data_IF_859075258446
#
_entry.id   IF_859075258446
#
_cell.length_a   1.000
_cell.length_b   1.000
_cell.length_c   1.000
_cell.angle_alpha   90.00
_cell.angle_beta   90.00
_cell.angle_gamma   90.00
#
_symmetry.space_group_name_H-M   'P 1'
#
loop_
_entity.id
_entity.type
_entity.pdbx_description
1 polymer ?
#
# COMPACT_ATOMS: atom_id res chain seq x y z
N UNK A 1 -29.51 -2.01 -19.18
CA UNK A 1 -27.85 -2.04 -18.33
C UNK A 1 -27.27 -3.37 -18.35
N UNK A 2 -26.38 -3.43 -19.36
CA UNK A 2 -25.63 -4.67 -19.16
C UNK A 2 -25.21 -5.18 -17.88
N UNK A 3 -25.27 -6.29 -17.46
CA UNK A 3 -25.08 -6.98 -15.84
C UNK A 3 -23.75 -6.72 -16.07
N UNK A 4 -23.15 -5.55 -14.64
CA UNK A 4 -21.69 -6.01 -14.42
C UNK A 4 -21.14 -7.25 -14.38
N UNK A 5 -20.22 -7.92 -15.24
CA UNK A 5 -19.23 -9.19 -15.33
C UNK A 5 -18.53 -8.72 -15.01
N UNK A 6 -17.47 -10.07 -13.64
CA UNK A 6 -16.40 -10.00 -13.13
C UNK A 6 -15.81 -11.51 -13.66
N UNK A 7 -14.32 -11.20 -13.95
CA UNK A 7 -13.23 -11.75 -13.76
C UNK A 7 -12.28 -12.22 -12.56
N UNK A 8 -12.22 -13.16 -12.45
CA UNK A 8 -11.35 -13.48 -11.50
C UNK A 8 -9.25 -13.70 -11.71
N UNK A 9 -8.61 -13.15 -11.03
CA UNK A 9 -7.57 -13.01 -11.51
C UNK A 9 -6.63 -14.16 -10.54
N UNK A 10 -5.56 -14.51 -10.47
CA UNK A 10 -5.32 -16.10 -9.54
C UNK A 10 -3.75 -15.32 -10.17
N UNK A 11 -3.00 -15.58 -9.01
CA UNK A 11 -1.69 -15.44 -9.20
C UNK A 11 -0.84 -16.38 -8.56
N UNK A 12 0.28 -16.67 -8.69
CA UNK A 12 0.97 -17.42 -7.90
C UNK A 12 3.05 -17.63 -8.49
N UNK A 13 3.91 -17.70 -7.62
CA UNK A 13 5.04 -17.80 -8.61
C UNK A 13 5.50 -18.81 -9.68
N UNK A 14 4.75 -20.07 -9.35
CA UNK A 14 4.71 -21.41 -10.46
C UNK A 14 3.46 -21.66 -10.59
N UNK A 15 2.34 -20.76 -10.89
CA UNK A 15 1.23 -20.91 -10.95
C UNK A 15 1.03 -20.65 -13.07
N UNK A 16 0.03 -21.74 -13.35
CA UNK A 16 -0.18 -21.70 -14.85
C UNK A 16 -1.25 -22.25 -15.17
N UNK A 17 -2.14 -22.20 -16.05
CA UNK A 17 -3.24 -22.62 -16.49
C UNK A 17 -3.62 -24.33 -16.41
N UNK A 18 -2.53 -24.58 -16.45
CA UNK A 18 -2.33 -26.38 -16.21
C UNK A 18 -2.21 -26.86 -15.26
N UNK A 19 -1.32 -26.36 -13.99
CA UNK A 19 -1.91 -26.64 -12.43
C UNK A 19 -2.92 -25.91 -11.95
N UNK A 20 -3.57 -24.90 -12.42
CA UNK A 20 -5.11 -24.31 -11.47
C UNK A 20 -5.55 -25.25 -10.68
N UNK A 21 -5.86 -24.46 -9.65
CA UNK A 21 -6.95 -25.65 -9.05
C UNK A 21 -8.27 -25.84 -9.76
N UNK A 22 -8.93 -27.12 -9.05
CA UNK A 22 -9.16 -27.62 -9.96
C UNK A 22 -11.02 -27.22 -9.86
N UNK A 23 -10.98 -26.87 -8.62
CA UNK A 23 -12.51 -25.52 -7.96
C UNK A 23 -12.45 -24.40 -8.53
N UNK A 24 -11.20 -23.78 -9.16
CA UNK A 24 -11.24 -22.65 -9.53
C UNK A 24 -11.20 -22.42 -11.08
N UNK A 25 -11.00 -23.77 -11.90
CA UNK A 25 -10.85 -23.93 -13.07
C UNK A 25 -12.35 -23.87 -13.28
N UNK A 26 -13.18 -24.67 -12.72
CA UNK A 26 -14.90 -25.07 -12.74
C UNK A 26 -15.36 -23.47 -12.23
N UNK A 27 -14.69 -22.43 -12.20
CA UNK A 27 -16.03 -21.32 -12.14
C UNK A 27 -15.93 -20.58 -13.63
N UNK A 28 -15.06 -21.00 -14.30
CA UNK A 28 -15.17 -19.95 -16.05
C UNK A 28 -15.19 -20.75 -16.91
N UNK A 29 -15.95 -20.70 -18.20
CA UNK A 29 -15.87 -21.26 -19.62
C UNK A 29 -14.25 -20.64 -20.40
N UNK A 30 -13.89 -19.82 -19.61
CA UNK A 30 -12.85 -19.02 -20.22
C UNK A 30 -11.94 -18.74 -19.26
N UNK A 31 -10.18 -19.16 -19.36
CA UNK A 31 -9.31 -19.32 -18.70
C UNK A 31 -7.98 -18.81 -19.35
N UNK A 32 -7.66 -17.65 -19.07
CA UNK A 32 -6.24 -16.93 -20.33
C UNK A 32 -5.15 -17.13 -19.25
N UNK A 33 -4.14 -17.36 -19.75
CA UNK A 33 -2.50 -16.76 -18.84
C UNK A 33 -2.14 -15.47 -19.72
N UNK A 34 -2.36 -14.45 -18.46
CA UNK A 34 -1.72 -13.27 -18.23
C UNK A 34 -0.68 -12.80 -18.81
N UNK A 35 0.19 -13.43 -17.53
CA UNK A 35 1.73 -13.06 -17.39
C UNK A 35 2.13 -14.51 -16.84
N UNK A 36 3.37 -14.56 -16.57
CA UNK A 36 4.19 -15.96 -15.94
C UNK A 36 3.75 -15.57 -14.46
N UNK A 37 2.98 -16.91 -13.90
CA UNK A 37 2.06 -16.45 -12.78
C UNK A 37 1.40 -16.08 -12.74
N UNK A 38 0.07 -16.04 -13.59
CA UNK A 38 -1.22 -15.67 -13.47
C UNK A 38 -1.93 -15.46 -14.54
N UNK A 39 -3.25 -16.12 -14.03
CA UNK A 39 -3.94 -16.17 -14.71
C UNK A 39 -5.43 -15.91 -14.55
N UNK A 40 -6.24 -15.85 -15.57
CA UNK A 40 -7.60 -14.50 -15.40
C UNK A 40 -8.78 -15.53 -16.19
N UNK A 41 -9.91 -15.57 -15.07
CA UNK A 41 -10.58 -16.46 -15.24
C UNK A 41 -11.58 -15.59 -15.41
N UNK A 42 -12.47 -15.45 -16.82
CA UNK A 42 -13.45 -14.36 -17.24
C UNK A 42 -14.94 -14.93 -17.18
N UNK A 43 -15.90 -13.85 -16.83
CA UNK A 43 -17.01 -13.55 -16.17
C UNK A 43 -17.63 -14.83 -15.70
N UNK A 44 -16.39 -14.50 -14.19
CA UNK A 44 -17.11 -15.34 -13.23
C UNK A 44 -18.21 -14.97 -12.01
N UNK A 45 -19.05 -15.64 -11.88
CA UNK A 45 -20.36 -15.38 -10.75
C UNK A 45 -19.45 -15.04 -9.59
N UNK A 46 -20.04 -14.19 -8.58
CA UNK A 46 -18.96 -13.35 -7.83
C UNK A 46 -19.52 -14.59 -6.06
N UNK A 47 -20.62 -14.86 -6.27
CA UNK A 47 -21.42 -15.46 -5.16
C UNK A 47 -20.51 -16.89 -5.13
N UNK A 48 -19.83 -17.95 -6.54
CA UNK A 48 -19.76 -18.65 -6.38
C UNK A 48 -17.76 -18.59 -6.25
N UNK A 49 -17.46 -17.48 -6.60
CA UNK A 49 -16.08 -17.47 -6.62
C UNK A 49 -15.38 -17.32 -5.05
N UNK A 50 -15.93 -16.44 -4.26
CA UNK A 50 -15.97 -16.06 -2.44
C UNK A 50 -15.52 -17.15 -2.15
N UNK A 51 -15.95 -18.19 -1.97
CA UNK A 51 -15.55 -19.47 -1.14
C UNK A 51 -14.54 -19.70 -1.67
N UNK A 52 -13.86 -20.08 -3.15
CA UNK A 52 -12.77 -20.18 -3.85
C UNK A 52 -11.56 -19.39 -3.16
N UNK A 53 -12.00 -18.08 -3.89
CA UNK A 53 -10.95 -17.18 -3.11
C UNK A 53 -10.15 -17.63 -1.78
N UNK A 54 -11.27 -17.74 -0.81
CA UNK A 54 -10.49 -17.80 0.75
C UNK A 54 -9.92 -18.62 0.54
N UNK A 55 -9.64 -20.16 -0.11
CA UNK A 55 -8.69 -21.44 0.03
C UNK A 55 -7.68 -20.90 -0.92
N UNK A 56 -7.83 -20.77 -2.22
CA UNK A 56 -6.42 -20.19 -2.66
C UNK A 56 -5.85 -19.02 -1.85
N UNK A 57 -6.17 -17.81 -1.41
CA UNK A 57 -5.74 -17.52 -0.59
C UNK A 57 -4.33 -18.17 0.78
N UNK A 58 -5.79 -18.77 1.09
CA UNK A 58 -4.73 -20.26 2.39
C UNK A 58 -3.82 -21.31 1.82
N UNK A 59 -3.90 -21.62 0.67
CA UNK A 59 -3.00 -22.33 -0.54
C UNK A 59 -1.78 -21.21 -0.80
N UNK A 60 -1.55 -19.53 -0.52
CA UNK A 60 -0.51 -19.00 -0.77
C UNK A 60 -0.57 -18.30 -2.20
N UNK A 61 -1.55 -18.68 -2.84
CA UNK A 61 -2.20 -17.32 -4.21
C UNK A 61 -2.37 -16.39 -3.47
N UNK A 62 -2.25 -15.47 -4.30
CA UNK A 62 -3.36 -14.25 -4.76
C UNK A 62 -4.31 -14.31 -5.84
N UNK A 63 -5.30 -13.98 -5.08
CA UNK A 63 -6.40 -13.83 -5.52
C UNK A 63 -7.86 -12.87 -5.68
N UNK A 64 -7.91 -12.34 -6.63
CA UNK A 64 -8.83 -10.78 -6.47
C UNK A 64 -9.88 -11.33 -7.56
N UNK A 65 -11.37 -10.79 -7.25
CA UNK A 65 -12.21 -10.15 -8.37
C UNK A 65 -12.02 -8.72 -8.67
N UNK A 66 -11.95 -8.96 -9.90
CA UNK A 66 -12.15 -7.67 -10.61
C UNK A 66 -13.20 -7.50 -11.49
N UNK A 67 -13.68 -6.10 -12.05
CA UNK A 67 -14.97 -5.90 -12.66
C UNK A 67 -14.36 -6.31 -14.54
N UNK A 68 -14.72 -7.26 -15.30
CA UNK A 68 -14.51 -7.47 -16.82
C UNK A 68 -13.80 -6.10 -17.42
N UNK A 69 -12.40 -6.07 -18.10
CA UNK A 69 -12.05 -5.35 -19.01
C UNK A 69 -11.47 -4.50 -18.37
N UNK A 70 -11.51 -4.15 -16.61
CA UNK A 70 -11.03 -3.13 -16.05
C UNK A 70 -9.40 -2.67 -16.39
N UNK A 71 -9.39 -1.30 -16.62
CA UNK A 71 -8.30 -0.81 -17.20
C UNK A 71 -7.57 0.50 -15.98
N UNK A 72 -6.26 0.11 -15.96
CA UNK A 72 -5.75 1.51 -14.89
C UNK A 72 -5.66 2.54 -15.53
N UNK A 73 -5.72 2.74 -16.97
CA UNK A 73 -6.47 4.18 -17.27
C UNK A 73 -7.95 4.92 -17.15
N UNK A 74 -8.11 3.66 -16.41
CA UNK A 74 -9.53 4.38 -15.71
C UNK A 74 -9.53 5.19 -14.64
N UNK A 75 -8.22 4.85 -13.64
CA UNK A 75 -7.76 5.36 -12.57
C UNK A 75 -6.96 7.04 -12.73
N UNK A 76 -6.81 7.85 -11.58
CA UNK A 76 -6.76 9.36 -11.94
C UNK A 76 -5.76 9.45 -10.79
N UNK A 77 -5.62 8.88 -9.67
CA UNK A 77 -4.92 9.04 -8.48
C UNK A 77 -4.52 8.16 -8.19
N UNK A 78 -3.33 7.14 -7.29
CA UNK A 78 -2.60 6.43 -6.44
C UNK A 78 -2.45 7.45 -5.38
N UNK A 79 -2.62 6.79 -3.80
CA UNK A 79 -2.19 6.85 -3.03
C UNK A 79 -1.53 5.78 -2.07
N UNK A 80 -0.25 5.55 -2.05
CA UNK A 80 0.02 4.51 -1.25
C UNK A 80 0.54 5.11 0.05
N UNK A 81 0.31 4.15 0.82
CA UNK A 81 1.38 4.19 2.43
C UNK A 81 2.92 3.89 1.97
N UNK A 82 3.75 3.79 2.91
CA UNK A 82 5.22 3.58 3.19
C UNK A 82 5.81 2.77 3.63
N UNK A 83 5.54 2.29 5.17
CA UNK A 83 6.08 1.61 5.66
C UNK A 83 5.63 0.39 5.51
N UNK A 84 5.95 -0.76 5.23
CA UNK A 84 5.41 -2.07 5.20
C UNK A 84 4.83 -2.12 3.79
N UNK A 85 4.41 -0.71 2.93
CA UNK A 85 3.78 -0.88 1.64
C UNK A 85 4.82 -0.64 0.77
N UNK A 86 5.23 0.44 0.23
CA UNK A 86 6.06 0.57 -0.60
C UNK A 86 7.78 0.32 -0.21
N UNK A 87 8.14 0.54 0.91
CA UNK A 87 9.14 0.20 1.50
C UNK A 87 8.91 -1.10 2.83
N UNK A 88 10.23 -2.06 2.70
CA UNK A 88 9.44 -3.49 3.01
C UNK A 88 9.93 -3.48 4.50
N UNK A 89 10.16 -2.32 5.84
CA UNK A 89 9.93 -2.10 7.03
C UNK A 89 9.43 -1.27 7.09
N UNK A 90 9.10 -1.27 8.80
CA UNK A 90 8.92 -0.10 9.75
C UNK A 90 10.02 1.01 9.73
N UNK A 91 10.07 2.47 9.34
CA UNK A 91 11.37 2.82 9.01
C UNK A 91 11.83 3.06 10.58
N UNK A 92 10.63 4.16 11.37
CA UNK A 92 11.23 4.47 12.56
C UNK A 92 12.10 3.24 14.07
N UNK A 93 11.25 1.99 13.79
CA UNK A 93 12.07 1.28 14.34
C UNK A 93 13.15 0.65 14.13
N UNK A 94 13.49 0.75 12.77
CA UNK A 94 14.72 0.56 12.11
C UNK A 94 15.64 1.51 12.80
N UNK A 95 15.51 2.46 12.03
CA UNK A 95 16.13 3.71 12.34
C UNK A 95 16.37 4.23 13.89
N UNK A 96 15.79 4.00 14.38
CA UNK A 96 16.05 3.73 16.16
C UNK A 96 16.84 2.44 16.38
N UNK A 97 16.59 1.28 16.12
CA UNK A 97 17.40 0.53 16.86
C UNK A 97 18.96 0.45 16.18
N UNK A 98 19.53 0.73 14.47
CA UNK A 98 20.36 1.17 14.35
C UNK A 98 21.30 2.19 14.84
N UNK A 99 20.39 3.28 15.49
CA UNK A 99 20.63 4.30 16.16
C UNK A 99 21.13 4.13 17.47
N UNK A 100 21.12 3.03 18.41
CA UNK A 100 20.82 2.57 19.61
C UNK A 100 20.03 2.71 20.65
N UNK A 101 18.61 3.74 20.01
CA UNK A 101 17.40 3.86 20.64
C UNK A 101 16.20 2.76 20.12
N UNK A 102 16.72 1.39 20.03
CA UNK A 102 15.98 0.12 19.63
C UNK A 102 14.94 -0.08 20.87
N UNK A 103 15.67 -0.30 21.75
CA UNK A 103 14.98 -0.83 22.95
C UNK A 103 14.07 0.27 23.54
N UNK A 104 14.39 1.34 23.76
CA UNK A 104 13.52 2.17 24.19
C UNK A 104 11.92 2.95 23.51
N UNK A 105 12.06 2.27 21.99
CA UNK A 105 10.82 2.01 21.18
C UNK A 105 10.37 1.25 21.67
N UNK A 106 10.80 -0.08 21.48
CA UNK A 106 10.20 -1.14 21.72
C UNK A 106 9.00 -1.05 22.64
N UNK A 107 9.73 -0.99 23.75
CA UNK A 107 8.85 -0.57 24.87
C UNK A 107 7.42 0.18 24.45
N UNK A 108 7.56 1.14 24.08
CA UNK A 108 6.76 1.97 23.80
C UNK A 108 5.73 1.20 23.01
N UNK A 109 6.21 0.76 21.90
CA UNK A 109 5.84 -0.29 20.86
C UNK A 109 4.62 -1.55 21.39
N UNK A 110 5.54 -2.15 22.19
CA UNK A 110 4.99 -3.02 23.29
C UNK A 110 3.30 -2.38 23.64
N UNK A 111 3.64 -1.75 24.67
CA UNK A 111 2.78 -0.36 25.36
C UNK A 111 1.26 -0.47 24.45
N UNK A 112 1.28 0.16 23.28
CA UNK A 112 0.69 0.03 22.33
C UNK A 112 -0.22 -1.07 21.62
N UNK A 113 0.77 -2.37 21.58
CA UNK A 113 0.22 -2.92 21.09
C UNK A 113 -0.93 -4.18 22.25
N UNK A 114 -0.29 -4.17 23.28
CA UNK A 114 -1.36 -4.35 24.78
C UNK A 114 -2.04 -3.67 25.07
N UNK A 115 -2.65 -2.86 23.87
CA UNK A 115 -4.02 -1.71 24.13
C UNK A 115 -3.87 -0.79 25.32
N UNK A 116 -2.53 -0.65 25.90
CA UNK A 116 -2.23 0.58 26.83
C UNK A 116 -2.16 2.19 26.67
N UNK A 117 -1.96 1.88 25.26
CA UNK A 117 -1.90 3.31 24.44
C UNK A 117 -2.98 2.76 23.09
N UNK A 118 -4.20 3.75 23.18
CA UNK A 118 -5.00 3.46 22.05
C UNK A 118 -5.01 4.53 20.96
N UNK A 119 -4.21 5.57 21.26
CA UNK A 119 -4.64 6.30 19.97
C UNK A 119 -3.01 6.71 19.29
N UNK A 120 -3.51 6.23 17.93
CA UNK A 120 -1.94 6.70 17.02
C UNK A 120 -0.80 7.06 17.38
N UNK A 121 -1.45 8.94 17.46
CA UNK A 121 -1.18 9.89 17.70
C UNK A 121 -0.41 10.16 18.79
N UNK A 122 -0.88 9.57 20.24
CA UNK A 122 -0.13 9.45 21.17
C UNK A 122 0.92 8.49 21.16
N UNK A 123 0.35 7.35 20.71
CA UNK A 123 1.85 6.03 20.71
C UNK A 123 2.74 6.84 19.83
N UNK A 124 2.71 7.25 18.32
CA UNK A 124 3.65 8.35 17.75
C UNK A 124 4.88 8.81 18.59
N UNK A 125 3.69 9.73 19.35
CA UNK A 125 4.38 10.81 19.78
C UNK A 125 5.44 10.66 20.99
N UNK A 126 4.95 9.67 21.61
CA UNK A 126 5.77 8.76 22.28
C UNK A 126 6.88 7.97 22.19
N UNK A 127 6.62 7.10 21.08
CA UNK A 127 7.85 6.81 20.21
C UNK A 127 9.52 7.87 20.32
N UNK A 128 8.56 9.57 18.99
CA UNK A 128 9.17 9.91 18.78
C UNK A 128 10.02 10.73 20.11
N UNK A 129 9.35 10.69 21.32
CA UNK A 129 10.03 11.38 22.83
C UNK A 129 11.18 10.46 23.55
N UNK A 130 10.75 8.64 23.04
CA UNK A 130 11.73 7.98 22.98
C UNK A 130 12.99 7.92 22.35
N UNK A 131 13.28 8.51 21.26
CA UNK A 131 14.58 9.03 20.59
C UNK A 131 14.74 10.42 20.40
N UNK A 132 14.53 10.87 21.42
CA UNK A 132 14.96 12.49 21.47
C UNK A 132 16.50 12.15 21.85
N UNK A 133 17.47 13.19 21.33
CA UNK A 133 18.71 12.92 20.99
C UNK A 133 19.48 12.47 19.88
N UNK A 134 18.39 11.42 18.75
CA UNK A 134 19.08 10.95 17.95
C UNK A 134 19.26 11.87 16.72
N UNK A 135 20.68 11.66 16.20
CA UNK A 135 20.79 12.51 14.81
C UNK A 135 20.34 11.97 13.83
N UNK A 136 19.27 13.61 13.09
CA UNK A 136 18.59 13.38 12.05
C UNK A 136 18.91 13.09 10.60
N UNK A 137 20.12 12.50 10.87
CA UNK A 137 21.53 11.99 9.63
C UNK A 137 20.94 10.45 9.83
N UNK A 138 20.53 9.91 11.13
CA UNK A 138 20.20 8.45 10.95
C UNK A 138 18.57 8.38 10.07
N UNK A 139 18.16 8.96 10.10
CA UNK A 139 16.97 8.83 9.07
C UNK A 139 17.45 9.08 7.57
N UNK A 140 18.17 10.41 7.75
CA UNK A 140 18.58 10.59 5.80
C UNK A 140 20.06 9.44 5.24
N UNK A 141 21.24 8.99 6.24
CA UNK A 141 21.31 7.81 5.44
C UNK A 141 20.57 6.84 5.62
N UNK A 142 19.65 6.51 6.69
CA UNK A 142 18.90 4.85 5.91
C UNK A 142 17.83 5.32 4.66
N UNK A 143 17.32 6.81 4.74
CA UNK A 143 16.56 7.19 3.18
C UNK A 143 17.47 6.67 1.63
N UNK A 144 19.00 6.78 2.31
CA UNK A 144 19.57 6.20 1.33
C UNK A 144 19.75 5.05 0.46
N UNK A 145 19.50 3.90 1.71
CA UNK A 145 19.87 2.28 1.51
C UNK A 145 18.38 1.76 1.90
N UNK A 146 17.35 2.47 2.10
CA UNK A 146 16.38 1.80 2.76
C UNK A 146 15.39 0.88 1.68
N UNK A 147 15.54 -0.52 1.89
CA UNK A 147 14.64 -1.60 0.80
C UNK A 147 13.78 -1.60 0.51
N UNK A 148 12.97 -1.29 -0.64
CA UNK A 148 11.73 -1.25 -1.22
C UNK A 148 11.29 -2.39 -1.10
N UNK A 149 10.18 -2.65 -1.15
CA UNK A 149 9.14 -3.72 -1.33
C UNK A 149 9.05 -4.50 -3.09
N UNK A 150 9.14 -5.41 -3.51
CA UNK A 150 9.26 -6.30 -4.18
C UNK A 150 8.18 -5.59 -5.40
N UNK A 151 8.87 -5.37 -6.41
CA UNK A 151 7.78 -4.47 -7.62
C UNK A 151 6.94 -2.93 -6.80
N UNK A 152 7.42 -2.33 -6.20
CA UNK A 152 7.62 -1.03 -5.62
C UNK A 152 7.41 -0.30 -6.95
N UNK A 153 8.36 0.12 -7.27
CA UNK A 153 9.33 0.90 -8.05
C UNK A 153 8.75 1.06 -9.42
N UNK A 154 8.15 -0.36 -10.09
CA UNK A 154 7.71 -1.20 -11.69
C UNK A 154 5.67 -0.84 -10.65
N UNK A 155 5.50 -0.55 -10.11
CA UNK A 155 3.65 -0.30 -9.72
C UNK A 155 3.93 0.69 -10.01
N UNK A 156 4.38 1.88 -9.30
CA UNK A 156 4.45 3.38 -8.87
C UNK A 156 4.29 4.30 -10.55
N UNK A 157 5.91 3.53 -11.35
CA UNK A 157 6.67 3.89 -12.77
C UNK A 157 5.32 3.77 -13.85
N UNK A 158 4.50 2.37 -13.19
CA UNK A 158 3.65 2.03 -14.57
C UNK A 158 2.48 2.81 -14.57
N UNK A 159 1.86 3.22 -12.92
CA UNK A 159 0.90 3.89 -12.74
C UNK A 159 1.29 5.22 -13.32
N UNK A 160 2.18 5.83 -13.24
CA UNK A 160 2.59 7.45 -13.16
C UNK A 160 2.38 7.01 -15.49
N UNK A 161 3.26 6.40 -15.90
CA UNK A 161 3.05 6.06 -17.43
C UNK A 161 1.74 5.97 -17.79
N UNK A 162 1.14 5.43 -16.88
CA UNK A 162 -0.66 4.98 -17.66
C UNK A 162 -1.41 6.59 -17.21
N UNK A 163 -0.74 7.71 -16.96
CA UNK A 163 -1.45 8.92 -16.63
C UNK A 163 -1.61 9.31 -15.13
N UNK A 164 -1.73 8.51 -14.07
CA UNK A 164 -1.91 8.44 -12.61
C UNK A 164 -1.10 9.77 -12.05
N UNK A 165 -1.77 10.29 -11.32
CA UNK A 165 -0.71 11.02 -10.12
C UNK A 165 -0.63 10.05 -8.83
N UNK A 166 0.82 10.04 -8.50
CA UNK A 166 1.24 8.88 -7.74
C UNK A 166 1.41 9.67 -5.90
N UNK A 167 1.09 9.84 -5.42
CA UNK A 167 0.79 10.42 -4.02
C UNK A 167 1.66 9.42 -2.61
N UNK A 168 2.54 9.43 -2.15
CA UNK A 168 2.93 8.74 -0.95
C UNK A 168 2.09 9.51 0.39
N UNK A 169 1.00 8.97 1.17
CA UNK A 169 0.58 9.15 2.48
C UNK A 169 0.72 8.64 3.61
N UNK A 170 1.68 8.94 4.69
CA UNK A 170 2.91 7.98 5.76
C UNK A 170 2.05 8.34 6.82
N UNK A 171 1.95 7.95 7.60
CA UNK A 171 2.34 8.41 9.31
C UNK A 171 4.33 8.48 9.51
N UNK A 172 5.14 8.11 8.19
CA UNK A 172 6.12 8.34 8.65
C UNK A 172 6.53 9.95 8.64
N UNK A 173 7.92 9.79 7.86
CA UNK A 173 8.73 11.42 8.40
C UNK A 173 9.06 11.85 6.71
N UNK A 174 9.16 13.14 6.66
CA UNK A 174 10.01 13.53 5.90
C UNK A 174 11.28 13.17 4.90
N UNK A 175 11.97 13.09 5.98
CA UNK A 175 13.46 12.62 5.42
C UNK A 175 13.28 11.44 4.54
N UNK A 176 12.21 10.44 4.65
CA UNK A 176 12.64 9.48 4.16
C UNK A 176 11.22 9.54 3.22
N UNK A 177 10.71 10.53 2.83
CA UNK A 177 9.02 10.15 1.90
C UNK A 177 9.52 11.03 0.83
N UNK A 178 10.27 11.85 0.92
CA UNK A 178 10.76 12.67 0.08
C UNK A 178 12.03 11.61 -0.61
N UNK A 179 12.94 11.17 -0.01
CA UNK A 179 14.08 10.32 -0.83
C UNK A 179 12.92 8.72 -1.35
N UNK A 180 11.95 8.27 -0.94
CA UNK A 180 11.07 7.48 -1.63
C UNK A 180 10.09 8.35 -2.80
N UNK A 181 9.48 9.40 -2.99
CA UNK A 181 9.44 9.92 -3.87
C UNK A 181 10.06 10.22 -4.84
N UNK A 182 10.74 10.53 -4.81
CA UNK A 182 12.14 10.63 -5.54
C UNK A 182 12.23 9.46 -6.41
N UNK A 183 13.24 8.39 -5.74
CA UNK A 183 13.42 6.95 -6.10
C UNK A 183 11.97 6.50 -6.71
N UNK A 184 10.91 6.70 -6.34
CA UNK A 184 9.94 5.29 -6.91
C UNK A 184 8.86 6.48 -7.87
N UNK A 185 9.59 7.98 -8.11
CA UNK A 185 8.70 8.68 -9.28
C UNK A 185 7.49 9.22 -9.18
N UNK A 186 7.30 9.27 -7.85
CA UNK A 186 6.01 9.91 -6.86
C UNK A 186 6.10 11.14 -7.35
N UNK A 187 4.64 11.86 -7.58
CA UNK A 187 4.24 13.48 -7.73
C UNK A 187 4.35 14.08 -6.08
N UNK A 188 4.38 13.42 -5.04
CA UNK A 188 4.88 13.77 -3.81
C UNK A 188 4.07 13.20 -2.70
N UNK A 189 4.51 13.96 -1.61
CA UNK A 189 4.18 13.14 -0.19
C UNK A 189 3.65 13.62 0.83
N UNK A 190 2.87 12.93 1.56
CA UNK A 190 2.25 13.24 2.54
C UNK A 190 2.02 12.67 4.04
N UNK A 191 3.12 13.28 5.44
CA UNK A 191 3.70 12.51 5.82
C UNK A 191 4.05 13.50 7.34
N UNK A 192 3.98 13.20 8.51
CA UNK A 192 4.48 14.11 9.85
C UNK A 192 6.14 14.33 9.55
N UNK A 193 5.95 15.57 10.50
CA UNK A 193 7.64 15.98 10.56
C UNK A 193 8.02 16.16 12.04
N UNK A 194 9.33 15.39 11.88
CA UNK A 194 10.04 15.59 12.96
C UNK A 194 11.04 16.54 13.41
N UNK A 195 10.72 17.17 14.93
CA UNK A 195 11.09 18.22 15.99
C UNK A 195 12.53 17.98 15.71
N UNK A 196 13.50 19.13 15.07
CA UNK A 196 14.65 19.07 14.93
C UNK A 196 15.32 20.33 15.63
N UNK A 197 16.16 20.38 16.54
CA UNK A 197 17.30 21.18 17.19
C UNK A 197 18.38 20.60 17.23
N UNK A 198 19.51 21.69 16.61
CA UNK A 198 20.87 21.44 16.04
C UNK A 198 21.40 20.12 15.80
N UNK A 199 20.40 19.54 14.80
CA UNK A 199 20.84 18.31 13.57
C UNK A 199 20.47 17.34 14.73
N UNK A 200 19.71 17.29 16.17
CA UNK A 200 19.18 16.36 16.23
C UNK A 200 17.48 16.33 16.81
N UNK A 201 17.12 15.10 17.28
CA UNK A 201 15.32 14.88 17.42
C UNK A 201 15.36 15.46 18.45
N UNK A 202 14.51 16.62 18.68
CA UNK A 202 13.99 17.31 20.21
C UNK A 202 12.80 16.71 21.19
N UNK A 203 12.40 15.38 20.16
CA UNK A 203 11.74 14.55 20.70
C UNK A 203 10.24 15.09 20.44
N UNK A 204 9.65 16.13 19.42
CA UNK A 204 8.54 16.25 19.17
C UNK A 204 8.35 15.84 17.79
N UNK A 205 6.96 15.85 17.38
CA UNK A 205 6.33 15.39 15.99
C UNK A 205 5.05 16.38 16.00
N UNK A 206 4.60 16.69 14.51
CA UNK A 206 3.94 17.07 14.28
C UNK A 206 3.15 17.03 12.71
N UNK A 207 2.33 16.94 12.51
CA UNK A 207 1.66 16.73 11.20
C UNK A 207 1.77 17.75 9.98
N UNK A 208 1.15 17.46 9.02
CA UNK A 208 1.49 18.37 7.83
C UNK A 208 0.24 18.93 7.53
N UNK A 209 0.53 20.76 7.35
CA UNK A 209 -0.34 21.81 6.68
C UNK A 209 -2.04 21.18 6.27
N UNK A 210 -1.48 20.57 5.20
CA UNK A 210 -3.19 20.17 4.38
C UNK A 210 -4.00 18.97 5.47
N UNK A 211 -3.48 18.77 6.90
CA UNK A 211 -4.31 18.31 8.04
C UNK A 211 -4.70 18.45 9.02
N UNK A 212 -4.01 19.95 8.95
CA UNK A 212 -4.35 21.22 9.81
C UNK A 212 -3.38 20.92 11.57
N UNK A 213 -2.09 20.21 11.01
CA UNK A 213 -1.06 20.09 11.67
C UNK A 213 -1.23 18.69 12.45
N UNK A 214 -2.12 17.70 12.40
CA UNK A 214 -2.15 16.96 13.20
C UNK A 214 -1.64 15.81 12.50
N UNK A 215 -1.75 15.07 13.48
CA UNK A 215 -0.73 13.63 12.90
C UNK A 215 -1.58 12.94 12.24
N UNK A 216 -0.85 12.07 11.06
CA UNK A 216 -1.31 11.51 9.92
C UNK A 216 -1.72 10.05 10.32
N UNK A 217 -2.88 9.88 11.02
CA UNK A 217 -3.61 8.89 11.58
C UNK A 217 -4.34 8.07 10.78
N UNK A 218 -4.92 7.13 10.85
CA UNK A 218 -6.05 7.25 9.68
C UNK A 218 -6.97 7.65 9.57
N UNK A 219 -7.48 8.78 10.20
CA UNK A 219 -8.61 9.68 9.61
C UNK A 219 -7.84 10.71 8.85
N UNK A 220 -6.39 11.04 9.22
CA UNK A 220 -5.44 11.98 8.42
C UNK A 220 -5.19 11.39 6.94
N UNK A 221 -4.69 10.28 6.86
CA UNK A 221 -4.51 9.56 5.40
C UNK A 221 -5.91 9.45 4.97
N UNK A 222 -6.78 9.45 5.24
CA UNK A 222 -8.13 9.42 4.32
C UNK A 222 -8.20 10.62 4.06
N UNK A 223 -8.46 11.61 5.10
CA UNK A 223 -8.36 13.09 4.52
C UNK A 223 -7.78 13.99 3.40
N UNK A 224 -6.34 13.43 3.88
CA UNK A 224 -5.35 13.79 2.47
C UNK A 224 -5.87 13.18 1.03
N UNK A 225 -5.94 11.74 1.42
CA UNK A 225 -6.64 11.97 0.06
C UNK A 225 -7.76 12.02 -0.39
N UNK A 226 -8.89 12.42 0.48
CA UNK A 226 -10.12 13.41 -0.16
C UNK A 226 -9.87 14.60 -1.20
N UNK A 227 -8.76 15.27 0.15
CA UNK A 227 -8.48 16.59 -0.97
C UNK A 227 -7.68 16.40 -2.02
N UNK A 228 -6.75 15.70 -1.73
CA UNK A 228 -5.85 15.23 -3.47
C UNK A 228 -6.73 15.12 -4.65
N UNK A 229 -7.88 14.27 -4.26
CA UNK A 229 -9.09 14.06 -5.56
C UNK A 229 -10.09 15.09 -5.52
N UNK A 230 -10.36 15.45 -4.40
CA UNK A 230 -10.84 16.64 -4.87
C UNK A 230 -10.32 17.98 -5.38
N UNK A 231 -9.17 18.49 -4.94
CA UNK A 231 -8.78 19.65 -5.79
C UNK A 231 -8.28 19.42 -7.11
N UNK A 232 -8.44 17.79 -7.49
CA UNK A 232 -8.27 17.63 -9.28
C UNK A 232 -9.48 17.58 -9.65
N UNK A 233 -10.59 17.58 -8.66
CA UNK A 233 -11.96 16.98 -9.68
C UNK A 233 -12.10 15.54 -10.27
N UNK A 234 -11.15 14.37 -9.05
CA UNK A 234 -11.57 12.83 -9.30
C UNK A 234 -12.09 12.45 -8.49
N UNK A 235 -13.06 11.85 -8.78
CA UNK A 235 -14.41 11.01 -7.93
C UNK A 235 -13.51 9.88 -7.37
N UNK A 236 -13.92 9.55 -6.19
CA UNK A 236 -13.65 8.71 -5.45
C UNK A 236 -13.14 6.98 -5.98
N UNK A 237 -14.11 6.88 -7.46
CA UNK A 237 -14.55 5.50 -7.88
C UNK A 237 -12.94 5.27 -8.99
N UNK A 238 -12.30 6.81 -8.95
CA UNK A 238 -11.02 6.80 -9.63
C UNK A 238 -9.85 6.82 -9.29
N UNK A 239 -9.75 6.55 -7.58
CA UNK A 239 -8.54 6.52 -6.74
C UNK A 239 -8.38 5.12 -6.77
N UNK A 240 -6.92 4.56 -6.52
CA UNK A 240 -6.09 3.69 -6.34
C UNK A 240 -5.59 3.46 -4.87
N UNK A 241 -5.95 3.23 -3.72
CA UNK A 241 -5.05 3.37 -2.16
C UNK A 241 -3.87 2.23 -2.05
N UNK A 242 -3.10 2.28 -1.71
CA UNK A 242 -2.93 0.82 -1.01
C UNK A 242 -2.22 1.28 0.78
N UNK A 243 -2.10 -0.33 1.27
CA UNK A 243 -1.26 -0.09 2.60
C UNK A 243 -1.41 -1.66 3.06
N UNK A 244 -1.09 -1.79 4.25
CA UNK A 244 -0.88 -2.85 5.13
C UNK A 244 -1.37 -2.75 6.68
N UNK A 245 -1.60 -1.63 7.06
CA UNK A 245 -1.65 -1.17 8.50
C UNK A 245 -3.44 -0.73 8.47
N UNK A 246 -3.60 -0.99 10.30
CA UNK A 246 -4.71 -0.63 10.52
C UNK A 246 -5.56 0.88 10.13
N UNK A 247 -4.44 1.41 10.13
CA UNK A 247 -3.85 2.92 9.61
C UNK A 247 -4.28 3.11 8.24
N UNK A 248 -4.42 2.23 7.45
CA UNK A 248 -4.86 3.04 5.93
C UNK A 248 -6.52 2.11 5.70
N UNK A 249 -7.11 1.88 6.57
CA UNK A 249 -8.18 1.12 6.39
C UNK A 249 -9.40 2.27 5.81
N UNK A 250 -9.24 3.38 6.29
CA UNK A 250 -10.18 4.48 5.73
C UNK A 250 -10.13 4.85 4.59
N UNK A 251 -8.71 5.05 4.29
CA UNK A 251 -7.95 5.23 2.57
C UNK A 251 -8.47 4.03 2.05
N UNK A 252 -8.37 2.92 2.45
CA UNK A 252 -8.87 2.03 1.68
C UNK A 252 -9.87 1.67 1.28
N UNK A 253 -10.65 1.90 2.12
CA UNK A 253 -11.88 1.80 1.91
C UNK A 253 -13.15 3.12 0.85
N UNK A 254 -12.51 4.50 0.92
CA UNK A 254 -12.97 5.45 0.39
C UNK A 254 -12.49 5.38 -1.28
N UNK A 255 -11.36 4.27 -1.77
CA UNK A 255 -10.87 4.72 -3.15
C UNK A 255 -12.05 3.30 -3.83
N UNK A 256 -11.68 3.77 -5.09
CA UNK A 256 -12.88 3.22 -6.12
C UNK A 256 -11.85 1.47 -5.98
N UNK A 257 -10.70 1.29 -6.03
CA UNK A 257 -10.01 0.19 -5.73
C UNK A 257 -8.86 0.30 -4.24
N UNK A 258 -9.01 -0.07 -3.30
CA UNK A 258 -8.27 -0.26 -2.04
C UNK A 258 -7.27 -1.77 -2.15
N UNK A 259 -6.24 -1.75 -2.18
CA UNK A 259 -5.53 -2.18 -2.16
C UNK A 259 -4.98 -3.13 -0.74
N UNK A 260 -5.05 -4.14 -0.07
CA UNK A 260 -4.02 -5.05 1.14
C UNK A 260 -2.86 -5.46 0.39
N UNK A 261 -1.72 -4.86 1.21
CA UNK A 261 -0.50 -5.34 0.88
C UNK A 261 0.04 -5.67 1.67
N UNK A 262 0.44 -7.77 1.91
CA UNK A 262 1.06 -7.67 3.10
C UNK A 262 0.33 -7.75 4.31
N UNK A 263 -1.07 -7.43 3.83
CA UNK A 263 -1.41 -6.56 5.14
C UNK A 263 -2.26 -7.33 6.52
N UNK A 264 -1.77 -6.69 7.53
CA UNK A 264 -2.10 -7.66 9.12
C UNK A 264 -3.68 -8.10 8.40
N UNK A 265 -4.12 -9.32 9.26
CA UNK A 265 -5.20 -10.34 9.26
C UNK A 265 -6.26 -9.24 9.32
N UNK A 266 -6.39 -8.53 10.11
CA UNK A 266 -7.19 -7.90 10.64
C UNK A 266 -7.81 -6.61 9.48
N UNK A 267 -6.76 -6.45 8.72
CA UNK A 267 -7.22 -5.27 7.44
C UNK A 267 -7.78 -6.43 6.25
N UNK A 268 -7.17 -7.35 6.22
CA UNK A 268 -7.30 -8.17 5.16
C UNK A 268 -9.04 -9.41 5.55
N UNK A 269 -9.58 -8.76 6.35
CA UNK A 269 -10.95 -9.48 6.74
C UNK A 269 -11.84 -8.48 6.14
N UNK A 270 -11.23 -6.91 5.99
CA UNK A 270 -11.99 -5.31 5.47
C UNK A 270 -12.06 -5.41 4.25
N UNK A 271 -10.76 -5.24 3.33
CA UNK A 271 -10.46 -5.39 2.10
C UNK A 271 -10.33 -6.37 0.87
N UNK A 272 -11.10 -6.48 0.28
CA UNK A 272 -10.98 -7.63 -0.81
C UNK A 272 -9.89 -7.79 -1.57
N UNK A 273 -9.78 -6.58 -2.13
CA UNK A 273 -8.44 -7.24 -2.74
C UNK A 273 -7.05 -6.62 -2.24
N UNK A 274 -6.29 -8.38 -2.21
CA UNK A 274 -5.39 -8.54 -1.66
C UNK A 274 -4.31 -8.82 -2.23
N UNK A 275 -3.03 -8.55 -2.00
CA UNK A 275 -1.94 -9.12 -2.29
C UNK A 275 -0.75 -9.22 -1.33
N UNK A 276 -1.11 -10.57 -0.94
CA UNK A 276 -0.57 -11.74 0.10
C UNK A 276 1.23 -12.67 0.22
N UNK A 277 1.53 -12.65 -1.72
CA UNK A 277 2.30 -13.05 -1.54
C UNK A 277 3.24 -13.06 -2.62
N UNK A 278 2.92 -12.20 -3.56
CA UNK A 278 3.48 -11.55 -4.65
C UNK A 278 4.44 -10.48 -4.32
N UNK A 279 5.05 -9.67 -5.65
CA UNK A 279 5.53 -8.00 -5.13
C UNK A 279 4.19 -7.16 -5.50
N UNK A 280 4.07 -5.67 -5.62
CA UNK A 280 3.40 -4.68 -5.43
C UNK A 280 3.00 -4.48 -7.54
N UNK A 281 3.61 -4.78 -7.76
CA UNK A 281 3.27 -4.77 -9.28
C UNK A 281 2.61 -6.08 -10.10
N UNK A 282 2.36 -7.26 -8.94
CA UNK A 282 1.64 -7.56 -9.37
C UNK A 282 0.29 -7.79 -9.40
N UNK A 283 -0.14 -6.17 -8.93
CA UNK A 283 -1.53 -5.68 -8.93
C UNK A 283 -1.74 -5.18 -10.63
N UNK A 284 -0.86 -5.09 -11.37
CA UNK A 284 -0.79 -4.91 -12.85
C UNK A 284 -1.54 -5.61 -13.90
N UNK A 285 -1.42 -6.83 -13.03
CA UNK A 285 -2.08 -7.83 -13.89
C UNK A 285 -3.85 -8.05 -13.90
N UNK A 286 -4.38 -6.99 -12.91
CA UNK A 286 -5.47 -6.85 -12.58
C UNK A 286 -6.44 -5.93 -13.74
N UNK A 287 -5.76 -5.27 -14.30
CA UNK A 287 -5.93 -4.57 -15.51
C UNK A 287 -6.07 -4.81 -16.62
N UNK A 288 -6.54 -4.92 -17.92
CA UNK A 288 -6.38 -5.40 -18.90
C UNK A 288 -5.52 -5.01 -19.89
N UNK A 289 -5.29 -3.63 -19.50
CA UNK A 289 -3.68 -2.69 -20.03
C UNK A 289 -2.64 -2.79 -19.10
N UNK A 290 -2.74 -3.40 -18.00
CA UNK A 290 -1.77 -3.70 -17.15
C UNK A 290 -0.31 -3.85 -17.79
N UNK A 291 0.12 -4.94 -18.18
CA UNK A 291 1.12 -5.82 -19.35
C UNK A 291 1.66 -4.40 -20.07
N UNK A 292 0.83 -3.78 -21.11
CA UNK A 292 1.27 -2.35 -21.64
C UNK A 292 1.91 -1.94 -20.59
N UNK A 293 1.61 -0.98 -19.47
CA UNK A 293 2.11 0.00 -18.97
C UNK A 293 3.05 -0.33 -18.37
N UNK A 294 3.21 -1.85 -17.80
CA UNK A 294 4.48 -2.20 -17.15
C UNK A 294 5.86 -2.18 -17.92
N UNK A 295 5.41 -2.57 -19.13
CA UNK A 295 6.43 -2.97 -20.32
C UNK A 295 6.99 -1.17 -20.46
N UNK A 296 5.93 -0.39 -20.48
CA UNK A 296 6.63 1.27 -20.30
C UNK A 296 7.06 2.06 -19.12
N UNK A 297 6.96 1.47 -18.12
CA UNK A 297 7.51 1.79 -17.10
C UNK A 297 9.05 1.46 -17.08
N UNK A 298 9.66 1.63 -18.29
CA UNK A 298 11.02 1.18 -18.15
C UNK A 298 12.07 1.15 -16.81
N UNK A 299 11.47 -0.28 -15.80
CA UNK A 299 12.32 -0.83 -15.32
C UNK A 299 11.96 -2.14 -15.19
#
# INVERSE_FOLDING_TARGET
MTPLSYDLVIQGKDLSRSNLPADAAGLAGFIAEIAPGAVRLESVNPLTAEPVIGRLQEAGLDAAMVRHGLKLTEFRLLASDLDSTLVAIETLDTVAKNAGYGDTVAQVTEAAMRGAIKDYAESLRLRIAAVKGCPVKAFTDFAETMPYSLGAERWVKSCRAAGLECHIVTGGFDEVAAAAAVKLGANGFHCNKLGIRDGVLDGTVTGPEENGGKIVDSDGKRHIVEQLAAERGIPACDVITMGDGWNDVKMLEYAGLGIAYHAKPRVRALIPHQINSLGLDSALNWFADGPYWAERAGV
#
